data_IF_079297012677
#
_entry.id   IF_079297012677
#
_cell.length_a   1.000
_cell.length_b   1.000
_cell.length_c   1.000
_cell.angle_alpha   90.00
_cell.angle_beta   90.00
_cell.angle_gamma   90.00
#
_symmetry.space_group_name_H-M   'P 1'
#
loop_
_entity.id
_entity.type
_entity.pdbx_description
1 polymer ?
#
# COMPACT_ATOMS: atom_id res chain seq x y z
N UNK A 1 79.75 -29.47 30.11
CA UNK A 1 79.16 -29.40 31.34
C UNK A 1 78.07 -30.48 30.63
N UNK A 2 77.61 -31.67 31.33
CA UNK A 2 76.92 -31.77 32.09
C UNK A 2 75.59 -31.90 31.86
N UNK A 3 75.14 -33.53 31.92
CA UNK A 3 73.40 -33.92 32.13
C UNK A 3 72.54 -32.80 32.79
N UNK A 4 70.93 -32.91 32.50
CA UNK A 4 70.06 -33.62 32.81
C UNK A 4 68.40 -33.51 32.47
N UNK A 5 67.88 -34.06 31.58
CA UNK A 5 66.66 -34.75 31.49
C UNK A 5 65.54 -33.98 31.56
N UNK A 6 64.61 -33.77 30.53
CA UNK A 6 63.40 -34.39 30.49
C UNK A 6 63.25 -34.65 28.58
N UNK A 7 62.34 -35.73 28.58
CA UNK A 7 62.31 -36.37 27.27
C UNK A 7 60.92 -36.18 26.50
N UNK A 8 60.93 -35.86 25.55
CA UNK A 8 59.77 -36.33 24.46
C UNK A 8 59.05 -35.12 24.19
N UNK A 9 59.01 -35.15 22.47
CA UNK A 9 57.66 -35.58 21.71
C UNK A 9 56.91 -33.98 21.39
N UNK A 10 56.73 -33.10 20.42
CA UNK A 10 56.78 -33.56 19.14
C UNK A 10 57.04 -32.08 17.97
N UNK A 11 56.83 -32.44 17.03
CA UNK A 11 56.55 -31.76 15.83
C UNK A 11 56.12 -30.23 15.86
N UNK A 12 57.32 -29.35 15.06
CA UNK A 12 57.38 -29.05 13.47
C UNK A 12 58.81 -28.51 13.82
N UNK A 13 59.96 -29.11 13.55
CA UNK A 13 61.34 -28.83 12.47
C UNK A 13 61.07 -28.38 11.02
N UNK A 14 61.46 -27.33 10.71
CA UNK A 14 62.22 -26.93 9.49
C UNK A 14 61.49 -26.24 8.35
N UNK A 15 61.28 -25.08 8.19
CA UNK A 15 61.77 -24.41 6.19
C UNK A 15 61.35 -24.33 5.86
N UNK A 16 60.93 -23.07 5.90
CA UNK A 16 61.18 -21.94 4.77
C UNK A 16 61.85 -22.33 3.73
N UNK A 17 62.26 -21.97 2.35
CA UNK A 17 63.59 -21.46 1.79
C UNK A 17 63.94 -22.87 0.77
N UNK A 18 63.92 -22.63 -0.30
CA UNK A 18 63.73 -22.12 -1.48
C UNK A 18 63.42 -23.19 -3.06
N UNK A 19 62.47 -22.87 -3.48
CA UNK A 19 62.71 -22.54 -5.38
C UNK A 19 63.75 -23.20 -6.15
N UNK A 20 63.26 -24.36 -6.94
CA UNK A 20 64.77 -25.00 -7.91
C UNK A 20 63.85 -25.45 -9.10
N UNK A 21 63.25 -25.29 -9.96
CA UNK A 21 63.34 -25.18 -11.59
C UNK A 21 62.69 -26.86 -11.80
N UNK A 22 61.55 -27.22 -12.38
CA UNK A 22 62.06 -27.94 -13.97
C UNK A 22 60.71 -29.14 -13.65
N UNK A 23 60.08 -28.99 -14.71
CA UNK A 23 59.44 -29.81 -15.47
C UNK A 23 57.96 -30.60 -15.47
N UNK A 24 56.84 -30.91 -15.81
CA UNK A 24 55.71 -31.91 -15.90
C UNK A 24 54.44 -31.36 -16.29
N UNK A 25 53.64 -31.62 -16.85
CA UNK A 25 52.26 -31.08 -16.75
C UNK A 25 51.30 -32.12 -16.23
N UNK A 26 50.45 -31.91 -15.39
CA UNK A 26 48.91 -31.86 -15.34
C UNK A 26 47.63 -31.65 -14.74
N UNK A 27 46.96 -30.49 -15.00
CA UNK A 27 45.08 -30.37 -14.72
C UNK A 27 44.83 -30.38 -13.59
N UNK A 28 44.68 -28.97 -13.57
CA UNK A 28 43.27 -28.19 -13.09
C UNK A 28 42.95 -28.17 -11.67
N UNK A 29 42.44 -26.61 -11.25
CA UNK A 29 41.42 -26.60 -10.45
C UNK A 29 40.42 -25.11 -10.66
N UNK A 30 39.33 -25.88 -11.40
CA UNK A 30 38.39 -24.94 -11.50
C UNK A 30 38.34 -23.46 -12.24
N UNK A 31 37.44 -23.43 -13.18
CA UNK A 31 36.95 -22.61 -13.81
C UNK A 31 35.97 -22.14 -13.30
N UNK A 32 35.75 -20.71 -12.73
CA UNK A 32 34.67 -20.47 -12.07
C UNK A 32 34.27 -19.62 -12.90
N UNK A 33 33.50 -20.05 -14.01
CA UNK A 33 32.54 -19.24 -14.51
C UNK A 33 31.46 -18.85 -13.78
N UNK A 34 30.76 -17.98 -12.78
CA UNK A 34 30.30 -17.54 -12.01
C UNK A 34 29.02 -17.55 -12.96
N UNK A 35 27.78 -18.22 -13.36
CA UNK A 35 26.49 -17.48 -13.49
C UNK A 35 25.56 -17.68 -12.81
N UNK A 36 25.14 -16.28 -12.44
CA UNK A 36 24.49 -15.68 -11.67
C UNK A 36 23.28 -15.33 -12.26
N UNK A 37 22.10 -16.43 -12.27
CA UNK A 37 20.71 -16.51 -12.28
C UNK A 37 19.81 -16.23 -11.01
N UNK A 38 19.61 -14.61 -10.98
CA UNK A 38 18.58 -14.59 -9.58
C UNK A 38 16.67 -14.47 -10.64
N UNK A 39 16.02 -15.79 -9.91
CA UNK A 39 14.78 -15.71 -10.42
C UNK A 39 14.09 -14.81 -8.96
N UNK A 40 13.29 -14.28 -9.59
CA UNK A 40 12.35 -13.98 -8.24
C UNK A 40 10.44 -14.14 -8.84
N UNK A 41 9.66 -15.02 -8.25
CA UNK A 41 8.44 -14.95 -8.65
C UNK A 41 7.59 -13.63 -7.87
N UNK A 42 7.27 -12.86 -8.89
CA UNK A 42 5.86 -12.03 -8.64
C UNK A 42 5.23 -12.69 -8.03
N UNK A 43 5.00 -11.44 -6.97
CA UNK A 43 3.97 -12.19 -5.45
C UNK A 43 2.42 -12.69 -6.18
N UNK A 44 1.57 -13.72 -6.03
CA UNK A 44 0.57 -14.23 -7.08
C UNK A 44 -0.92 -13.25 -6.82
N UNK A 45 -0.36 -12.27 -6.41
CA UNK A 45 -1.19 -10.91 -6.47
C UNK A 45 -2.50 -11.39 -5.05
N UNK A 46 -2.62 -10.29 -4.72
CA UNK A 46 -3.60 -10.46 -3.56
C UNK A 46 -4.89 -10.54 -4.17
N UNK A 47 -5.53 -11.78 -3.75
CA UNK A 47 -6.97 -11.31 -3.67
C UNK A 47 -7.42 -10.64 -3.36
N UNK A 48 -7.99 -10.05 -4.21
CA UNK A 48 -8.32 -8.56 -4.27
C UNK A 48 -9.67 -7.85 -3.65
N UNK A 49 -9.10 -7.16 -1.53
CA UNK A 49 -10.28 -6.74 -0.96
C UNK A 49 -10.84 -5.48 -1.54
N UNK A 50 -11.92 -5.18 -1.40
CA UNK A 50 -12.32 -4.38 -2.22
C UNK A 50 -11.72 -3.08 -1.44
N UNK A 51 -11.65 -2.06 -2.22
CA UNK A 51 -11.27 -0.76 -1.06
C UNK A 51 -12.42 -0.09 -1.06
N UNK A 52 -12.57 0.21 0.52
CA UNK A 52 -12.99 0.56 1.28
C UNK A 52 -13.31 2.13 1.11
N UNK A 53 -14.47 3.14 0.61
CA UNK A 53 -14.29 4.22 0.68
C UNK A 53 -15.51 5.05 1.72
N UNK A 54 -14.90 6.12 1.78
CA UNK A 54 -15.90 6.71 3.09
C UNK A 54 -15.85 8.20 2.74
N UNK A 55 -17.02 8.44 2.80
CA UNK A 55 -17.62 10.51 2.80
C UNK A 55 -18.11 10.68 4.13
N UNK A 56 -17.68 11.86 4.15
CA UNK A 56 -17.49 12.48 5.39
C UNK A 56 -17.90 13.59 5.75
N UNK A 57 -19.13 14.11 6.19
CA UNK A 57 -19.30 16.01 6.03
C UNK A 57 -20.42 16.31 7.57
N UNK A 58 -20.59 17.76 7.48
CA UNK A 58 -20.52 18.02 8.99
C UNK A 58 -22.35 17.66 8.85
N UNK A 59 -22.99 17.46 10.38
CA UNK A 59 -24.60 17.33 10.77
C UNK A 59 -24.47 18.36 10.60
N UNK A 60 -26.05 18.60 10.37
CA UNK A 60 -27.16 19.69 10.80
C UNK A 60 -27.61 20.51 9.04
N UNK A 61 -27.39 19.73 8.08
CA UNK A 61 -27.58 19.92 6.83
C UNK A 61 -28.91 20.81 6.77
N UNK A 62 -29.33 21.61 5.93
CA UNK A 62 -30.17 22.29 6.08
C UNK A 62 -31.07 23.07 4.73
N UNK A 63 -32.12 23.31 4.38
CA UNK A 63 -32.10 23.84 2.96
C UNK A 63 -31.71 25.15 2.38
N UNK A 64 -31.21 25.18 1.34
CA UNK A 64 -30.16 26.11 1.07
C UNK A 64 -28.65 26.36 1.46
N UNK A 65 -28.21 25.11 2.13
CA UNK A 65 -27.16 24.57 2.99
C UNK A 65 -25.72 23.92 2.01
N UNK A 66 -24.84 24.19 1.82
CA UNK A 66 -24.19 23.81 0.88
C UNK A 66 -22.91 23.38 2.02
N UNK A 67 -22.54 22.10 1.72
CA UNK A 67 -21.15 21.44 2.80
C UNK A 67 -19.95 21.18 1.77
N UNK A 68 -18.92 20.63 2.67
CA UNK A 68 -17.86 19.84 2.11
C UNK A 68 -18.04 18.42 2.37
N UNK A 69 -18.07 17.59 1.30
CA UNK A 69 -17.94 16.51 1.40
C UNK A 69 -16.02 15.89 1.68
N UNK A 70 -15.63 15.30 2.28
CA UNK A 70 -14.48 14.98 2.45
C UNK A 70 -13.98 13.50 1.87
N UNK A 71 -13.80 12.89 0.90
CA UNK A 71 -13.49 11.45 0.27
C UNK A 71 -12.03 10.76 1.14
N UNK A 72 -12.27 9.38 1.88
CA UNK A 72 -10.96 8.84 1.98
C UNK A 72 -11.70 7.57 1.25
N UNK A 73 -10.24 6.51 1.16
CA UNK A 73 -10.06 5.36 0.73
C UNK A 73 -8.95 4.63 1.36
N UNK A 74 -9.40 3.37 1.93
CA UNK A 74 -8.06 2.43 2.57
C UNK A 74 -7.91 1.45 1.72
N UNK A 75 -6.78 1.04 1.61
CA UNK A 75 -6.34 -0.04 0.83
C UNK A 75 -5.86 -1.04 1.29
N UNK A 76 -7.13 -2.28 1.74
CA UNK A 76 -6.59 -3.49 2.50
C UNK A 76 -5.33 -4.68 1.83
N UNK A 77 -5.17 -3.96 0.15
CA UNK A 77 -4.18 -5.38 -0.07
C UNK A 77 -2.87 -4.98 0.29
N UNK A 78 -1.79 -5.90 -0.62
CA UNK A 78 -0.73 -5.85 -0.39
C UNK A 78 0.25 -5.28 -1.56
N UNK A 79 -0.96 -4.61 -2.46
CA UNK A 79 -0.07 -4.15 -3.48
C UNK A 79 -1.05 -2.50 -3.08
N UNK A 80 -0.23 -1.54 -4.15
CA UNK A 80 -1.07 -0.16 -4.38
C UNK A 80 -2.31 -0.53 -5.13
N UNK A 81 -2.80 1.01 -4.88
CA UNK A 81 -4.20 0.48 -5.99
C UNK A 81 -4.60 2.06 -6.38
N UNK A 82 -5.02 2.05 -7.65
CA UNK A 82 -5.44 3.39 -7.67
C UNK A 82 -6.70 3.40 -8.01
N UNK A 83 -7.19 4.54 -7.07
CA UNK A 83 -8.60 4.76 -7.27
C UNK A 83 -9.21 6.53 -8.26
N UNK A 84 -10.03 6.11 -8.95
CA UNK A 84 -10.94 7.45 -8.96
C UNK A 84 -12.35 7.50 -8.57
N UNK A 85 -12.69 8.52 -7.91
CA UNK A 85 -14.44 8.66 -7.86
C UNK A 85 -15.12 8.92 -8.88
N UNK A 86 -15.96 8.36 -9.29
CA UNK A 86 -16.69 8.05 -10.59
C UNK A 86 -18.21 9.32 -9.69
N UNK A 87 -18.85 8.92 -9.34
CA UNK A 87 -20.22 9.49 -8.94
C UNK A 87 -20.40 8.83 -7.30
N UNK A 88 -21.44 10.29 -6.87
CA UNK A 88 -21.77 9.99 -5.75
C UNK A 88 -23.48 10.01 -5.72
N UNK A 89 -24.17 8.67 -5.32
CA UNK A 89 -25.35 8.59 -4.98
C UNK A 89 -25.75 9.30 -3.19
N UNK A 90 -27.01 9.77 -3.46
CA UNK A 90 -27.43 10.51 -2.16
C UNK A 90 -28.61 9.45 -1.95
N UNK A 91 -28.90 8.99 -0.29
CA UNK A 91 -30.36 8.79 -0.19
C UNK A 91 -30.54 9.25 1.02
N UNK A 92 -31.83 9.24 1.91
CA UNK A 92 -32.16 9.51 2.86
C UNK A 92 -33.21 8.88 3.54
N UNK A 93 -33.56 8.79 4.41
CA UNK A 93 -34.62 8.15 5.07
C UNK A 93 -35.60 9.21 5.36
N UNK A 94 -36.48 8.59 6.41
CA UNK A 94 -37.39 9.74 7.19
C UNK A 94 -38.43 10.26 6.31
N UNK A 95 -38.65 9.44 4.99
CA UNK A 95 -39.27 10.49 3.73
C UNK A 95 -38.62 11.77 3.19
N UNK A 96 -37.87 11.88 3.53
CA UNK A 96 -37.33 13.25 2.88
C UNK A 96 -36.34 12.75 1.42
N UNK A 97 -36.93 13.70 0.85
CA UNK A 97 -36.87 13.76 -0.69
C UNK A 97 -35.47 13.85 -1.24
N UNK A 98 -34.58 12.61 -1.16
CA UNK A 98 -33.30 12.80 -1.44
C UNK A 98 -32.78 13.41 -2.93
N UNK A 99 -34.00 13.73 -3.74
CA UNK A 99 -33.38 14.55 -5.46
C UNK A 99 -33.19 15.90 -4.76
N UNK A 100 -33.87 16.69 -3.94
CA UNK A 100 -33.26 17.70 -3.31
C UNK A 100 -31.56 18.11 -2.93
N UNK A 101 -31.47 17.00 -2.66
CA UNK A 101 -29.88 16.93 -2.18
C UNK A 101 -28.72 16.25 -3.63
N UNK A 102 -27.84 16.95 -3.55
CA UNK A 102 -27.10 16.81 -4.40
C UNK A 102 -25.53 16.78 -4.24
N UNK A 103 -24.75 15.05 -4.29
CA UNK A 103 -23.45 15.58 -4.06
C UNK A 103 -22.48 15.53 -5.37
N UNK A 104 -21.31 16.26 -5.23
CA UNK A 104 -20.30 15.99 -6.06
C UNK A 104 -19.30 15.42 -5.49
N UNK A 105 -18.53 14.72 -6.49
CA UNK A 105 -17.19 14.11 -6.10
C UNK A 105 -15.79 14.81 -7.23
N UNK A 106 -14.82 14.60 -6.21
CA UNK A 106 -13.44 15.07 -6.91
C UNK A 106 -13.04 14.41 -7.87
N UNK A 107 -12.47 15.14 -9.20
CA UNK A 107 -12.21 14.01 -10.13
C UNK A 107 -10.26 13.94 -10.52
N UNK A 108 -10.45 13.68 -8.94
CA UNK A 108 -8.67 13.63 -8.91
C UNK A 108 -8.07 11.78 -9.22
N UNK A 109 -7.01 11.20 -9.52
CA UNK A 109 -7.15 10.21 -9.69
C UNK A 109 -5.89 9.79 -8.63
N UNK A 110 -6.11 9.17 -7.18
CA UNK A 110 -5.08 8.71 -6.48
C UNK A 110 -4.90 7.11 -6.26
N UNK A 111 -3.01 7.58 -5.96
CA UNK A 111 -2.53 6.17 -5.94
C UNK A 111 -2.17 5.77 -4.16
N UNK A 112 -3.25 4.81 -3.56
CA UNK A 112 -3.37 4.19 -1.94
C UNK A 112 -2.45 3.33 -2.21
N UNK A 113 -1.19 3.58 -1.34
CA UNK A 113 -0.16 2.15 -0.96
C UNK A 113 -0.97 1.18 -0.38
N UNK A 114 -0.40 0.38 -0.32
CA UNK A 114 -0.95 -0.86 0.54
C UNK A 114 -0.95 -1.13 1.79
N UNK A 115 -2.09 -1.50 2.59
CA UNK A 115 -2.46 -1.43 3.67
C UNK A 115 -3.02 0.04 4.56
N UNK A 116 -2.60 1.16 3.60
CA UNK A 116 -3.15 2.79 3.78
C UNK A 116 -4.59 3.11 3.44
N UNK A 117 -4.40 4.49 4.19
CA UNK A 117 -5.77 5.48 4.12
C UNK A 117 -5.07 6.49 3.90
N UNK A 118 -5.85 6.95 2.47
CA UNK A 118 -5.30 8.18 1.88
C UNK A 118 -7.01 9.26 1.47
N UNK A 119 -6.99 10.55 1.79
CA UNK A 119 -7.55 11.25 1.14
C UNK A 119 -7.72 11.41 -0.57
N UNK A 120 -9.42 11.33 -0.75
CA UNK A 120 -9.60 11.13 -2.28
C UNK A 120 -9.84 13.07 -2.61
N UNK A 121 -9.42 13.66 -1.99
CA UNK A 121 -10.27 15.38 -2.30
C UNK A 121 -11.52 15.59 -1.25
N UNK A 122 -12.31 16.48 -1.67
CA UNK A 122 -13.45 16.86 -1.10
C UNK A 122 -14.29 17.05 -2.46
N UNK A 123 -15.17 17.22 -2.37
CA UNK A 123 -16.59 17.37 -3.20
C UNK A 123 -17.77 18.10 -2.16
N UNK A 124 -18.79 18.99 -2.60
CA UNK A 124 -19.81 19.62 -2.03
C UNK A 124 -20.98 18.80 -1.74
N UNK A 125 -21.87 18.98 -0.69
CA UNK A 125 -22.94 18.34 -0.87
C UNK A 125 -24.01 19.69 -0.68
N UNK A 126 -24.92 19.70 -1.25
CA UNK A 126 -25.98 20.89 -1.43
C UNK A 126 -27.15 20.76 -1.39
N UNK A 127 -27.90 20.79 -0.14
CA UNK A 127 -29.63 20.87 -0.14
C UNK A 127 -30.21 22.02 -1.12
N UNK A 128 -30.85 21.60 -2.31
CA UNK A 128 -31.94 23.14 -2.24
C UNK A 128 -33.02 23.47 -1.31
N UNK A 129 -32.80 24.64 -1.62
CA UNK A 129 -34.15 25.58 -0.71
C UNK A 129 -34.94 25.44 -1.94
N UNK A 130 -36.07 24.55 -2.11
CA UNK A 130 -37.29 24.77 -2.64
C UNK A 130 -38.41 25.01 -1.86
N UNK A 131 -39.67 25.43 -2.96
CA UNK A 131 -40.95 25.70 -2.70
C UNK A 131 -41.95 24.86 -1.93
N UNK A 132 -41.21 23.67 -2.13
CA UNK A 132 -42.01 22.46 -1.39
C UNK A 132 -41.95 22.28 0.03
N UNK A 133 -42.44 21.12 0.99
CA UNK A 133 -42.36 21.51 2.51
C UNK A 133 -41.56 20.48 2.16
N UNK A 134 -40.40 20.76 2.82
CA UNK A 134 -38.65 19.89 3.21
C UNK A 134 -38.99 19.45 4.63
N UNK A 135 -40.05 19.28 5.78
CA UNK A 135 -40.08 19.22 6.97
C UNK A 135 -39.14 17.99 6.84
N UNK A 136 -39.85 16.65 6.19
CA UNK A 136 -39.59 15.80 6.44
C UNK A 136 -38.16 15.52 6.61
N UNK A 137 -37.15 16.04 6.28
CA UNK A 137 -35.72 15.70 6.24
C UNK A 137 -35.13 16.44 7.25
N UNK A 138 -36.33 17.15 8.05
CA UNK A 138 -35.83 17.41 9.83
C UNK A 138 -35.57 16.06 10.22
N UNK A 139 -33.89 15.58 10.53
CA UNK A 139 -33.75 14.57 11.58
C UNK A 139 -33.62 13.41 10.58
N UNK A 140 -33.59 13.80 9.56
CA UNK A 140 -32.97 12.62 9.05
C UNK A 140 -31.92 12.37 8.06
N UNK A 141 -31.46 10.87 8.40
CA UNK A 141 -30.23 10.64 7.94
C UNK A 141 -29.96 10.87 6.58
N UNK A 142 -29.17 11.54 5.92
CA UNK A 142 -28.84 11.64 4.77
C UNK A 142 -27.16 10.10 4.86
N UNK A 143 -27.19 10.17 3.57
CA UNK A 143 -26.45 8.44 3.06
C UNK A 143 -25.41 8.95 1.76
N UNK A 144 -24.66 9.28 1.83
CA UNK A 144 -23.68 9.55 0.09
C UNK A 144 -23.08 8.70 -0.17
N UNK A 145 -23.28 7.71 -1.09
CA UNK A 145 -22.51 6.56 -1.53
C UNK A 145 -21.73 6.94 -2.61
N UNK A 146 -20.55 5.90 -3.08
CA UNK A 146 -19.87 6.64 -4.34
C UNK A 146 -19.53 5.33 -4.69
N UNK A 147 -19.08 5.33 -6.22
CA UNK A 147 -18.83 4.25 -6.76
C UNK A 147 -17.40 5.10 -7.02
N UNK A 148 -16.24 3.93 -7.97
CA UNK A 148 -15.03 4.49 -7.91
C UNK A 148 -14.38 3.13 -8.99
N UNK A 149 -13.64 3.89 -10.05
CA UNK A 149 -12.54 3.03 -10.92
C UNK A 149 -11.30 3.31 -10.62
#
# INVERSE_FOLDING_TARGET
>A
MRLNKKNKIAAVALSATLLAAGGGAAYAYWSTTGSGGGSAVASPGTTTSTIQITATFADGLTPGATEDITYSATNPNSSSTTVTLDKAVVSADNGCDATWITASVPTNTTSIAAGATQTLGTGKLVFADTAANQDLCKGAKITVAVTSH
#
